data_IF_868397510486
#
_entry.id   IF_868397510486
#
_cell.length_a   1.000
_cell.length_b   1.000
_cell.length_c   1.000
_cell.angle_alpha   90.00
_cell.angle_beta   90.00
_cell.angle_gamma   90.00
#
_symmetry.space_group_name_H-M   'P 1'
#
loop_
_entity.id
_entity.type
_entity.pdbx_description
1 polymer ?
#
# COMPACT_ATOMS: atom_id res chain seq x y z
N UNK A 1 -0.20 15.10 -6.07
CA UNK A 1 0.68 14.57 -5.25
C UNK A 1 1.87 14.26 -5.88
N UNK A 2 2.72 13.89 -5.01
CA UNK A 2 3.97 12.94 -5.52
C UNK A 2 3.73 11.74 -6.22
N UNK A 3 4.59 11.00 -6.80
CA UNK A 3 4.30 9.49 -7.10
C UNK A 3 5.55 8.90 -5.99
N UNK A 4 4.43 7.91 -5.85
CA UNK A 4 5.11 6.76 -4.41
C UNK A 4 6.20 6.35 -4.53
N UNK A 5 6.29 5.92 -5.71
CA UNK A 5 8.09 5.31 -6.79
C UNK A 5 8.77 6.32 -6.24
N UNK A 6 8.56 7.33 -6.49
CA UNK A 6 9.88 8.49 -6.78
C UNK A 6 10.04 8.96 -5.00
N UNK A 7 8.97 9.39 -4.05
CA UNK A 7 8.98 9.21 -2.68
C UNK A 7 9.68 8.03 -1.76
N UNK A 8 9.43 6.63 -2.59
CA UNK A 8 10.66 5.59 -2.37
C UNK A 8 12.04 5.22 -2.51
N UNK A 9 12.12 5.70 -3.89
CA UNK A 9 13.76 6.17 -4.16
C UNK A 9 14.30 7.32 -3.36
N UNK A 10 13.34 9.02 -3.05
CA UNK A 10 14.45 9.52 -2.09
C UNK A 10 14.44 8.82 -0.75
N UNK A 11 13.41 7.60 -0.17
CA UNK A 11 13.62 6.94 1.33
C UNK A 11 14.98 6.48 1.30
N UNK A 12 15.22 5.71 0.11
CA UNK A 12 16.36 4.64 -0.46
C UNK A 12 17.28 5.69 -0.57
N UNK A 13 17.69 6.39 -0.95
CA UNK A 13 18.53 7.15 -1.41
C UNK A 13 19.50 8.00 -0.13
N UNK A 14 18.68 8.99 0.65
CA UNK A 14 18.53 9.65 1.79
C UNK A 14 18.70 8.43 2.73
N UNK A 15 17.89 7.69 3.12
CA UNK A 15 18.06 6.43 4.29
C UNK A 15 19.09 5.60 3.92
N UNK A 16 19.64 4.98 2.52
CA UNK A 16 20.86 4.32 2.90
C UNK A 16 21.82 5.25 2.71
N UNK A 17 22.08 6.52 2.46
CA UNK A 17 23.48 7.09 1.98
C UNK A 17 24.12 6.59 3.77
N UNK A 18 23.10 7.09 4.44
CA UNK A 18 23.84 6.72 6.10
C UNK A 18 24.33 5.41 6.38
N UNK A 19 24.01 4.28 5.54
CA UNK A 19 24.13 3.28 5.63
C UNK A 19 25.70 2.63 4.61
N UNK A 20 26.26 3.56 3.93
CA UNK A 20 27.44 3.64 3.24
C UNK A 20 28.43 2.58 3.63
N UNK A 21 29.07 3.20 4.57
CA UNK A 21 29.66 2.61 5.65
C UNK A 21 29.71 0.75 6.18
N UNK A 22 28.93 0.54 6.20
CA UNK A 22 28.22 -0.48 6.39
C UNK A 22 28.63 -1.99 5.30
N UNK A 23 28.36 -0.84 4.38
CA UNK A 23 27.86 -2.03 3.08
C UNK A 23 29.46 -2.03 2.00
N UNK A 24 30.11 -1.06 2.26
CA UNK A 24 31.69 -0.62 1.83
C UNK A 24 32.38 -2.11 2.34
N UNK A 25 32.03 -2.22 3.56
CA UNK A 25 33.27 -3.97 3.94
C UNK A 25 33.37 -4.65 2.77
N UNK A 26 31.45 -5.00 2.64
CA UNK A 26 30.67 -6.59 2.18
C UNK A 26 31.38 -6.31 0.41
N UNK A 27 31.67 -4.74 0.30
CA UNK A 27 32.01 -4.49 -1.62
C UNK A 27 33.48 -4.98 -1.23
N UNK A 28 34.27 -4.45 -0.33
CA UNK A 28 35.68 -5.00 -0.38
C UNK A 28 36.17 -6.26 -0.17
N UNK A 29 35.03 -7.22 0.71
CA UNK A 29 35.07 -8.30 0.47
C UNK A 29 35.34 -9.19 -1.19
N UNK A 30 34.02 -8.13 -1.60
CA UNK A 30 33.82 -9.29 -3.08
C UNK A 30 34.75 -8.71 -4.09
N UNK A 31 35.14 -7.39 -4.20
CA UNK A 31 35.93 -6.68 -4.90
C UNK A 31 37.86 -7.64 -4.70
N UNK A 32 37.43 -7.68 -3.78
CA UNK A 32 39.10 -8.37 -3.09
C UNK A 32 38.80 -10.43 -4.01
N UNK A 33 37.74 -10.68 -3.37
CA UNK A 33 37.50 -12.21 -3.82
C UNK A 33 38.03 -12.38 -5.76
N UNK A 34 37.37 -11.48 -6.12
CA UNK A 34 36.73 -11.36 -7.60
C UNK A 34 38.27 -10.49 -8.23
N UNK A 35 39.65 -10.02 -7.78
CA UNK A 35 40.26 -9.05 -8.14
C UNK A 35 41.60 -9.63 -8.91
N UNK A 36 41.63 -11.19 -8.99
CA UNK A 36 42.66 -11.81 -9.43
C UNK A 36 42.81 -13.47 -9.49
N UNK A 37 43.03 -14.30 -10.40
CA UNK A 37 43.10 -15.62 -10.53
C UNK A 37 43.03 -16.53 -9.43
N UNK A 38 44.55 -15.77 -8.96
CA UNK A 38 44.86 -16.70 -7.83
C UNK A 38 43.61 -16.45 -6.38
N UNK A 39 43.40 -15.56 -6.38
CA UNK A 39 42.40 -15.08 -4.96
C UNK A 39 41.33 -16.04 -5.40
N UNK A 40 40.36 -16.16 -6.62
CA UNK A 40 39.49 -16.75 -6.65
C UNK A 40 39.54 -18.32 -6.57
N UNK A 41 40.74 -18.69 -7.14
CA UNK A 41 41.44 -19.87 -6.83
C UNK A 41 41.14 -20.63 -5.56
N UNK A 42 41.83 -19.25 -4.43
CA UNK A 42 41.96 -20.03 -2.91
C UNK A 42 39.92 -20.38 -2.41
N UNK A 43 39.20 -18.97 -2.54
CA UNK A 43 38.17 -18.91 -2.27
C UNK A 43 37.34 -20.04 -2.64
N UNK A 44 37.82 -20.61 -4.01
CA UNK A 44 37.23 -22.19 -4.34
C UNK A 44 37.72 -23.66 -4.12
N UNK A 45 39.08 -22.79 -3.59
CA UNK A 45 39.33 -24.34 -2.63
C UNK A 45 39.10 -24.39 -1.65
N UNK A 46 38.88 -23.47 -0.85
CA UNK A 46 37.95 -23.19 0.49
C UNK A 46 36.79 -23.65 -0.01
N UNK A 47 36.12 -23.53 -0.83
CA UNK A 47 34.33 -24.18 -1.02
C UNK A 47 34.43 -25.47 -1.04
N UNK A 48 35.21 -25.81 -1.71
CA UNK A 48 35.68 -27.50 -2.01
C UNK A 48 36.34 -27.85 -0.65
N UNK A 49 36.74 -27.51 0.38
CA UNK A 49 36.84 -27.98 1.46
C UNK A 49 36.25 -28.35 2.48
N UNK A 50 34.97 -27.24 2.26
CA UNK A 50 33.92 -26.82 3.34
C UNK A 50 32.70 -27.81 2.76
N UNK A 51 32.70 -28.21 1.21
CA UNK A 51 31.74 -29.13 0.44
C UNK A 51 30.48 -27.93 -0.29
N UNK A 52 31.01 -27.23 0.12
CA UNK A 52 29.99 -25.76 -0.66
C UNK A 52 30.22 -25.47 -1.79
N UNK A 53 29.15 -25.13 -2.89
CA UNK A 53 29.06 -24.75 -4.60
C UNK A 53 30.18 -23.52 -4.32
N UNK A 54 31.48 -23.90 -5.57
CA UNK A 54 31.53 -22.57 -5.96
C UNK A 54 30.51 -21.21 -6.23
N UNK A 55 30.61 -19.84 -5.39
CA UNK A 55 29.79 -19.08 -6.29
C UNK A 55 30.89 -17.73 -6.54
N UNK A 56 30.73 -17.07 -8.03
CA UNK A 56 31.34 -16.04 -8.09
C UNK A 56 30.83 -14.90 -7.67
N UNK A 57 31.34 -14.03 -6.45
CA UNK A 57 29.82 -12.97 -6.09
C UNK A 57 29.36 -11.83 -7.27
N UNK A 58 27.99 -11.46 -7.44
CA UNK A 58 28.00 -10.20 -8.32
C UNK A 58 29.09 -8.97 -8.23
N UNK A 59 29.51 -7.83 -8.75
CA UNK A 59 30.00 -6.55 -8.55
C UNK A 59 28.63 -5.79 -8.48
N UNK A 60 28.64 -4.93 -7.40
CA UNK A 60 27.79 -3.62 -7.31
C UNK A 60 28.14 -2.71 -8.67
N UNK A 61 27.07 -2.30 -8.72
CA UNK A 61 27.25 -1.16 -10.09
C UNK A 61 26.61 0.30 -9.10
N UNK A 62 27.46 1.50 -9.12
CA UNK A 62 27.24 2.56 -7.74
C UNK A 62 26.15 3.31 -8.95
N UNK A 63 25.38 3.37 -9.93
CA UNK A 63 24.41 4.13 -10.63
C UNK A 63 22.94 3.14 -10.65
N UNK A 64 22.71 1.78 -10.09
CA UNK A 64 21.60 0.94 -9.91
C UNK A 64 21.94 0.51 -8.52
N UNK A 65 21.15 0.93 -7.40
CA UNK A 65 20.96 0.39 -6.35
C UNK A 65 20.63 -1.35 -6.35
N UNK A 66 19.37 -1.56 -7.08
CA UNK A 66 19.07 -3.18 -7.26
C UNK A 66 20.97 -4.07 -7.40
N UNK A 67 21.75 -3.21 -7.96
CA UNK A 67 22.89 -3.83 -8.05
C UNK A 67 23.82 -4.39 -6.35
N UNK A 68 23.41 -3.40 -5.78
CA UNK A 68 23.90 -4.21 -4.21
C UNK A 68 23.29 -4.66 -3.86
N UNK A 69 21.86 -4.45 -3.68
CA UNK A 69 20.76 -5.72 -3.39
C UNK A 69 21.10 -7.03 -3.75
N UNK A 70 21.43 -7.44 -5.11
CA UNK A 70 21.86 -8.40 -5.63
C UNK A 70 22.96 -9.46 -4.75
N UNK A 71 23.94 -8.30 -4.42
CA UNK A 71 24.98 -8.56 -4.10
C UNK A 71 25.21 -9.23 -2.67
N UNK A 72 24.48 -8.58 -1.88
CA UNK A 72 24.45 -8.16 -0.73
C UNK A 72 23.62 -9.68 -0.14
N UNK A 73 22.38 -10.09 -1.04
CA UNK A 73 21.69 -11.15 -0.80
C UNK A 73 22.92 -12.54 -1.31
N UNK A 74 23.60 -12.28 -2.09
CA UNK A 74 24.53 -13.14 -2.57
C UNK A 74 25.55 -13.52 -1.87
N UNK A 75 26.05 -12.00 -0.88
CA UNK A 75 26.71 -12.41 0.65
C UNK A 75 26.18 -13.06 1.33
N UNK A 76 24.82 -13.00 1.44
CA UNK A 76 24.12 -13.33 2.97
C UNK A 76 24.05 -15.10 2.75
N UNK A 77 23.81 -15.10 1.54
CA UNK A 77 23.88 -16.92 1.42
C UNK A 77 24.87 -17.66 2.00
N UNK A 78 26.49 -16.34 2.06
CA UNK A 78 27.87 -17.51 2.23
C UNK A 78 28.36 -17.01 3.40
N UNK A 79 27.53 -16.59 4.04
CA UNK A 79 27.60 -16.11 5.68
C UNK A 79 28.84 -16.65 6.26
N UNK A 80 28.61 -17.60 6.73
CA UNK A 80 29.36 -18.45 7.41
C UNK A 80 30.39 -18.70 7.00
N UNK A 81 30.39 -19.09 5.69
CA UNK A 81 31.73 -19.29 4.71
C UNK A 81 32.14 -18.18 4.65
N UNK A 82 31.83 -17.08 4.30
CA UNK A 82 32.40 -15.90 4.11
C UNK A 82 33.12 -15.36 5.28
N UNK A 83 32.60 -15.47 6.26
CA UNK A 83 33.28 -15.18 7.63
C UNK A 83 34.17 -16.01 7.95
N UNK A 84 34.75 -17.59 8.09
CA UNK A 84 35.24 -18.17 8.16
C UNK A 84 36.42 -17.93 7.23
N UNK A 85 36.01 -17.64 5.81
CA UNK A 85 37.45 -17.68 4.88
C UNK A 85 38.27 -15.99 5.40
N UNK A 86 37.30 -15.15 5.23
CA UNK A 86 37.90 -13.85 5.53
C UNK A 86 38.59 -13.85 6.58
N UNK A 87 38.07 -14.15 7.88
CA UNK A 87 38.67 -13.87 9.17
C UNK A 87 39.68 -14.76 9.11
N UNK A 88 39.84 -15.88 8.43
CA UNK A 88 41.23 -16.80 8.47
C UNK A 88 42.48 -16.21 7.70
N UNK A 89 41.99 -15.15 6.67
CA UNK A 89 42.82 -14.55 5.86
C UNK A 89 42.94 -13.21 5.64
N UNK A 90 42.29 -12.06 6.99
CA UNK A 90 42.31 -11.48 7.43
C UNK A 90 41.97 -11.00 8.87
N UNK A 91 43.10 -11.48 9.51
CA UNK A 91 42.59 -11.26 11.36
C UNK A 91 42.29 -10.29 11.98
N UNK A 92 43.29 -9.33 11.02
CA UNK A 92 43.12 -7.97 11.56
C UNK A 92 42.10 -6.67 11.17
N UNK A 93 41.31 -7.26 10.35
CA UNK A 93 40.27 -6.60 9.82
C UNK A 93 38.58 -7.83 9.42
N UNK A 94 38.40 -8.63 10.27
CA UNK A 94 37.50 -9.47 10.75
C UNK A 94 36.10 -8.88 9.96
N UNK A 95 35.36 -9.89 9.34
CA UNK A 95 33.90 -10.11 9.42
C UNK A 95 33.01 -10.17 10.62
N UNK A 96 32.55 -9.08 11.56
CA UNK A 96 31.75 -9.26 12.75
C UNK A 96 30.41 -9.81 12.60
N UNK A 97 29.57 -9.92 13.58
CA UNK A 97 28.45 -10.10 13.38
C UNK A 97 27.22 -8.76 13.78
N UNK A 98 27.93 -7.99 13.88
CA UNK A 98 27.49 -6.77 13.70
C UNK A 98 27.43 -6.36 11.86
N UNK A 99 28.38 -6.51 11.74
CA UNK A 99 28.43 -6.12 10.01
C UNK A 99 27.35 -7.12 9.56
N UNK A 100 26.82 -8.49 9.66
CA UNK A 100 25.81 -9.16 8.97
C UNK A 100 24.74 -8.54 9.56
N UNK A 101 24.37 -8.14 11.10
CA UNK A 101 23.04 -7.65 11.09
C UNK A 101 22.90 -6.66 10.47
N UNK A 102 23.78 -5.62 10.45
CA UNK A 102 23.26 -4.02 9.97
C UNK A 102 22.98 -4.80 8.33
N UNK A 103 24.09 -5.53 7.56
CA UNK A 103 23.44 -6.11 6.18
C UNK A 103 22.52 -6.79 6.07
N UNK A 104 21.83 -8.07 7.01
CA UNK A 104 20.62 -8.39 6.74
C UNK A 104 19.40 -7.59 6.59
N UNK A 105 19.69 -6.43 7.45
CA UNK A 105 18.52 -5.42 7.85
C UNK A 105 18.36 -4.52 6.29
N UNK A 106 19.65 -4.30 6.16
CA UNK A 106 19.64 -3.51 5.10
C UNK A 106 19.24 -4.50 3.75
N UNK A 107 19.22 -5.98 3.35
CA UNK A 107 19.24 -6.58 2.10
C UNK A 107 17.67 -6.74 2.32
N UNK A 108 16.89 -6.73 3.76
CA UNK A 108 15.47 -6.74 4.30
C UNK A 108 14.42 -5.44 3.37
N UNK A 109 15.03 -4.37 4.01
CA UNK A 109 14.20 -2.87 3.54
C UNK A 109 14.77 -2.62 1.88
N UNK A 110 15.55 -3.32 1.21
CA UNK A 110 16.32 -3.43 -0.32
C UNK A 110 15.05 -4.33 -0.76
N UNK A 111 14.77 -5.31 -0.52
CA UNK A 111 14.03 -6.21 -1.13
C UNK A 111 12.35 -5.20 -0.91
N UNK A 112 11.97 -4.99 0.35
CA UNK A 112 10.55 -4.56 0.52
C UNK A 112 10.51 -3.02 -0.25
N UNK A 113 11.30 -2.03 -0.55
CA UNK A 113 11.41 -1.14 -1.58
C UNK A 113 11.28 -1.93 -3.18
N UNK A 114 12.08 -2.44 -3.55
CA UNK A 114 12.03 -2.93 -4.50
C UNK A 114 10.76 -3.94 -4.81
N UNK A 115 9.97 -4.38 -4.22
CA UNK A 115 8.40 -5.10 -4.46
C UNK A 115 7.59 -3.94 -4.56
N UNK A 116 7.48 -3.12 -3.54
CA UNK A 116 6.61 -1.97 -3.33
C UNK A 116 6.91 -1.12 -5.05
N UNK A 117 8.07 -0.70 -5.21
CA UNK A 117 8.86 -0.34 -6.34
C UNK A 117 7.48 -0.74 -7.98
N UNK A 118 8.36 -1.93 -8.10
CA UNK A 118 7.51 -3.26 -8.95
C UNK A 118 6.56 -3.02 -9.00
N UNK A 119 5.31 -2.97 -7.49
CA UNK A 119 3.42 -2.85 -7.46
C UNK A 119 3.21 -1.49 -8.17
N UNK A 120 3.63 -0.55 -7.50
CA UNK A 120 3.86 0.79 -7.79
C UNK A 120 4.01 1.27 -9.74
N UNK A 121 4.95 0.30 -10.41
CA UNK A 121 5.24 0.74 -11.70
C UNK A 121 4.25 -0.28 -12.78
N UNK A 122 3.08 -0.75 -12.19
CA UNK A 122 2.20 -1.56 -13.33
C UNK A 122 0.96 -0.43 -13.82
N UNK A 123 0.95 -0.09 -14.87
CA UNK A 123 1.18 0.29 -15.65
C UNK A 123 -0.88 0.20 -16.43
N UNK A 124 -0.90 -1.04 -16.33
CA UNK A 124 -2.13 -1.53 -16.75
C UNK A 124 -3.07 -2.04 -15.66
N UNK A 125 -2.88 -2.24 -14.37
CA UNK A 125 -3.29 -2.19 -13.11
C UNK A 125 -3.71 -1.57 -12.24
N UNK A 126 -4.45 -1.09 -12.11
CA UNK A 126 -4.93 -0.16 -10.68
C UNK A 126 -3.74 -0.54 -9.63
N UNK A 127 -3.16 0.63 -9.05
CA UNK A 127 -2.39 0.41 -8.05
C UNK A 127 -2.88 1.19 -6.34
N UNK A 128 -3.42 2.34 -6.60
CA UNK A 128 -3.95 3.04 -5.80
C UNK A 128 -4.41 2.66 -3.98
N UNK A 129 -5.40 1.12 -4.73
CA UNK A 129 -5.89 0.14 -3.14
C UNK A 129 -4.58 -0.04 -2.53
N UNK A 130 -3.63 -0.66 -3.51
CA UNK A 130 -2.75 -1.35 -3.10
C UNK A 130 -1.60 -0.86 -2.21
N UNK A 131 -1.64 0.76 -2.48
CA UNK A 131 -0.78 1.62 -1.62
C UNK A 131 -0.39 1.21 0.19
N UNK A 132 -1.72 1.26 1.09
CA UNK A 132 -0.78 0.76 2.17
C UNK A 132 -0.27 -0.67 2.09
N UNK A 133 -0.95 -1.64 1.28
CA UNK A 133 -0.30 -3.32 1.24
C UNK A 133 1.72 -2.82 0.83
N UNK A 134 1.42 -2.08 0.12
CA UNK A 134 2.85 -2.05 -0.41
C UNK A 134 4.05 -1.25 0.69
N UNK A 135 3.36 -0.30 1.35
CA UNK A 135 4.08 0.43 2.55
C UNK A 135 3.84 -0.61 4.04
N UNK A 136 2.96 -1.00 4.50
CA UNK A 136 3.12 -2.06 5.87
C UNK A 136 3.86 -2.72 5.97
N UNK A 137 4.63 -3.73 4.83
CA UNK A 137 5.56 -4.43 4.76
C UNK A 137 7.02 -3.91 5.54
N UNK A 138 7.31 -2.16 5.03
CA UNK A 138 8.23 -1.62 5.14
C UNK A 138 8.06 -0.88 6.55
N UNK A 139 6.94 -0.70 7.08
CA UNK A 139 6.57 -0.51 8.69
C UNK A 139 6.70 -1.66 9.80
N UNK A 140 6.82 -2.41 9.20
CA UNK A 140 7.09 -3.68 10.15
C UNK A 140 8.61 -3.93 9.83
N UNK A 141 9.44 -3.68 8.78
CA UNK A 141 10.63 -3.42 9.34
C UNK A 141 11.19 -2.45 9.77
N UNK A 142 10.83 -1.07 10.19
CA UNK A 142 11.16 0.22 10.88
C UNK A 142 10.27 -0.47 12.35
N UNK A 143 9.34 -1.45 12.66
CA UNK A 143 9.35 -1.87 14.10
C UNK A 143 10.11 -3.10 14.15
N UNK A 144 10.57 -4.20 13.36
CA UNK A 144 11.33 -5.47 13.50
C UNK A 144 12.76 -4.67 14.12
N UNK A 145 13.65 -3.99 13.76
CA UNK A 145 14.62 -3.18 13.41
C UNK A 145 14.49 -2.00 14.88
N UNK A 146 13.60 -1.60 14.87
CA UNK A 146 13.63 -0.44 16.22
C UNK A 146 14.35 -0.98 17.38
N UNK A 147 14.72 -0.61 18.14
CA UNK A 147 15.74 -0.49 19.46
C UNK A 147 16.72 -1.54 19.40
N UNK A 148 17.46 -1.77 18.34
CA UNK A 148 18.30 -2.37 17.73
C UNK A 148 19.48 -1.74 17.69
N UNK A 149 20.47 -2.00 19.01
CA UNK A 149 21.76 -1.06 18.96
C UNK A 149 22.50 -0.59 17.82
N UNK A 150 23.04 -1.71 16.97
CA UNK A 150 23.81 -1.64 15.56
C UNK A 150 22.81 -0.93 14.67
N UNK A 151 21.47 -0.62 14.59
CA UNK A 151 20.95 0.03 13.65
C UNK A 151 20.40 1.72 14.22
N UNK A 152 20.79 1.57 15.29
CA UNK A 152 20.72 3.64 16.19
C UNK A 152 20.97 4.43 15.28
N UNK A 153 21.94 4.26 14.70
CA UNK A 153 22.89 5.44 13.49
C UNK A 153 22.13 5.53 12.96
N UNK A 154 21.28 4.95 11.88
CA UNK A 154 20.90 5.59 10.75
C UNK A 154 19.14 5.09 10.61
N UNK A 155 18.44 4.08 11.73
CA UNK A 155 17.78 3.78 11.22
C UNK A 155 15.89 4.98 11.82
N UNK A 156 16.50 5.69 13.05
CA UNK A 156 15.82 7.04 13.02
C UNK A 156 15.85 7.85 12.13
N UNK A 157 16.86 8.13 11.17
CA UNK A 157 16.84 8.98 10.10
C UNK A 157 15.95 8.49 9.03
N UNK A 158 15.94 7.32 8.66
CA UNK A 158 15.35 6.78 7.41
C UNK A 158 13.64 6.30 7.94
N UNK A 159 13.91 6.23 8.87
CA UNK A 159 12.38 6.37 9.65
C UNK A 159 11.54 7.82 9.34
N UNK A 160 12.37 8.84 9.83
CA UNK A 160 11.73 10.04 9.62
C UNK A 160 11.35 10.73 8.52
N UNK A 161 12.34 9.95 7.49
CA UNK A 161 12.27 10.45 5.83
C UNK A 161 11.04 9.87 5.61
N UNK A 162 10.72 8.40 5.67
CA UNK A 162 9.80 7.79 5.58
C UNK A 162 8.63 8.10 6.12
N UNK A 163 8.71 8.65 7.12
CA UNK A 163 7.42 9.84 7.74
C UNK A 163 6.75 10.96 7.38
N UNK A 164 8.19 11.58 6.82
CA UNK A 164 8.16 13.02 6.37
C UNK A 164 7.11 12.96 5.02
N UNK A 165 7.33 12.18 4.54
CA UNK A 165 5.89 11.95 3.16
C UNK A 165 4.81 11.32 3.45
N UNK A 166 4.49 10.19 4.68
CA UNK A 166 3.46 9.01 4.86
C UNK A 166 3.21 9.24 6.14
N UNK A 167 3.52 10.02 7.03
CA UNK A 167 3.19 10.49 8.63
C UNK A 167 1.61 10.56 8.54
N UNK A 168 1.21 11.04 7.50
CA UNK A 168 -0.76 10.95 7.02
C UNK A 168 -0.53 10.52 5.78
N UNK A 169 -1.54 9.60 5.64
CA UNK A 169 -1.61 8.96 4.17
C UNK A 169 -2.93 9.74 3.46
N UNK A 170 -2.03 9.88 1.91
CA UNK A 170 -3.39 10.53 1.50
C UNK A 170 -4.61 10.01 1.35
N UNK A 171 -6.03 10.83 1.44
CA UNK A 171 -7.24 10.33 1.11
C UNK A 171 -7.49 9.60 -0.20
N UNK A 172 -7.10 10.14 -0.78
CA UNK A 172 -6.38 9.25 -2.46
C UNK A 172 -6.86 7.78 -2.66
N UNK A 173 -5.93 7.36 -1.28
CA UNK A 173 -5.15 6.48 -1.32
C UNK A 173 -6.28 5.39 -0.09
N UNK A 174 -6.77 6.22 0.32
CA UNK A 174 -7.85 5.37 1.53
C UNK A 174 -8.80 4.96 0.86
N UNK A 175 -9.71 6.33 0.07
CA UNK A 175 -10.93 5.85 -0.54
C UNK A 175 -10.82 4.83 -2.09
N UNK A 176 -9.45 4.62 -1.83
CA UNK A 176 -9.74 3.52 -3.56
C UNK A 176 -9.36 2.36 -2.81
N UNK A 177 -9.11 2.02 -1.58
CA UNK A 177 -9.56 1.09 -0.28
C UNK A 177 -11.07 1.29 -0.22
N UNK A 178 -11.28 1.97 0.32
CA UNK A 178 -13.09 2.15 -0.02
C UNK A 178 -13.58 1.35 -0.97
N UNK A 179 -13.08 1.60 -1.65
CA UNK A 179 -13.78 1.58 -2.86
C UNK A 179 -13.52 -0.16 -3.60
N UNK A 180 -12.35 -0.85 -2.81
CA UNK A 180 -12.07 -2.10 -3.10
C UNK A 180 -13.26 -2.83 -1.87
N UNK A 181 -13.67 -3.69 -2.82
CA UNK A 181 -15.54 -4.34 -2.13
C UNK A 181 -14.54 -5.59 -1.24
N UNK A 182 -13.58 -5.79 -1.44
CA UNK A 182 -12.64 -6.85 -0.62
C UNK A 182 -12.96 -6.05 0.70
N UNK A 183 -12.15 -5.22 1.15
CA UNK A 183 -11.84 -4.66 2.03
C UNK A 183 -12.42 -3.09 2.49
N UNK A 184 -13.38 -2.50 1.76
CA UNK A 184 -14.27 -1.40 2.30
C UNK A 184 -14.03 0.16 3.16
N UNK A 185 -14.50 0.10 3.75
CA UNK A 185 -14.49 1.15 5.17
C UNK A 185 -13.77 0.34 6.08
N UNK A 186 -14.35 -0.74 6.60
CA UNK A 186 -13.51 -1.08 8.05
C UNK A 186 -12.26 -1.76 7.79
N UNK A 187 -11.83 -2.17 6.55
CA UNK A 187 -10.73 -2.94 5.90
C UNK A 187 -9.70 -1.28 6.12
N UNK A 188 -10.13 -0.04 5.05
CA UNK A 188 -9.32 0.69 5.14
C UNK A 188 -9.09 1.40 6.08
N UNK A 189 -9.94 1.25 7.86
CA UNK A 189 -9.59 2.00 8.83
C UNK A 189 -8.51 0.97 9.64
N UNK A 190 -8.67 -0.48 9.50
CA UNK A 190 -8.15 -1.41 10.17
C UNK A 190 -6.52 -1.22 9.33
N UNK A 191 -6.62 -0.92 8.14
CA UNK A 191 -4.46 -0.97 7.63
C UNK A 191 -4.28 0.21 7.80
N UNK A 192 -4.79 1.54 7.85
CA UNK A 192 -4.36 2.93 8.45
C UNK A 192 -3.68 2.19 9.51
N UNK A 193 -4.95 1.96 10.65
CA UNK A 193 -4.46 1.63 12.08
C UNK A 193 -3.21 1.13 12.48
N UNK A 194 -3.15 0.13 11.67
CA UNK A 194 -2.19 -1.05 11.59
C UNK A 194 -0.69 -0.02 11.31
N UNK A 195 -0.74 0.40 10.16
CA UNK A 195 0.24 1.65 9.46
C UNK A 195 0.76 2.64 10.84
N UNK A 196 -0.37 3.10 11.70
CA UNK A 196 -0.17 3.85 12.62
C UNK A 196 0.48 3.39 13.64
N UNK A 197 -0.04 1.96 13.99
CA UNK A 197 0.71 1.59 14.99
C UNK A 197 2.12 1.16 14.83
N UNK A 198 2.38 0.51 13.78
CA UNK A 198 3.91 -0.09 13.45
C UNK A 198 5.01 1.12 13.53
N UNK A 199 4.44 1.83 12.84
CA UNK A 199 5.20 3.45 13.08
C UNK A 199 5.46 4.24 14.35
N UNK A 200 4.87 3.44 15.08
CA UNK A 200 4.72 4.68 16.89
C UNK A 200 4.01 5.84 16.77
N UNK A 201 2.92 5.81 15.45
CA UNK A 201 2.60 7.50 15.85
C UNK A 201 1.53 7.56 16.92
N UNK A 202 1.67 8.28 18.21
CA UNK A 202 1.33 8.56 18.98
C UNK A 202 -0.11 9.13 19.33
N UNK A 203 -0.01 9.96 18.10
CA UNK A 203 -1.12 11.04 18.46
C UNK A 203 -2.33 10.85 17.56
N UNK A 204 -2.46 9.49 17.41
CA UNK A 204 -3.56 9.04 16.23
C UNK A 204 -4.47 8.49 17.11
N UNK A 205 -6.12 9.09 16.50
CA UNK A 205 -7.00 8.59 17.39
C UNK A 205 -8.07 8.39 16.25
N UNK A 206 -8.28 6.86 16.49
CA UNK A 206 -8.87 5.80 15.44
C UNK A 206 -10.69 6.54 15.24
N UNK A 207 -11.49 6.33 16.36
CA UNK A 207 -12.71 7.20 16.36
C UNK A 207 -12.45 8.53 15.66
N UNK A 208 -12.02 9.63 16.13
CA UNK A 208 -11.80 10.58 15.26
C UNK A 208 -11.30 11.43 13.82
N UNK A 209 -10.52 9.81 13.61
CA UNK A 209 -9.98 9.09 12.37
C UNK A 209 -11.30 8.55 11.08
N UNK A 210 -12.04 7.91 11.71
CA UNK A 210 -12.79 7.39 11.06
C UNK A 210 -14.04 8.16 10.75
N UNK A 211 -14.62 9.13 11.95
CA UNK A 211 -15.56 9.90 11.66
C UNK A 211 -15.13 11.50 10.76
N UNK A 212 -14.04 11.17 10.24
CA UNK A 212 -13.12 12.04 9.49
C UNK A 212 -13.43 11.77 7.66
N UNK A 213 -12.96 10.61 7.90
CA UNK A 213 -12.99 9.73 6.37
C UNK A 213 -14.63 9.28 6.08
N UNK A 214 -15.07 9.31 7.36
CA UNK A 214 -16.93 9.04 6.78
C UNK A 214 -17.23 10.67 5.53
N UNK A 215 -17.17 11.39 7.05
CA UNK A 215 -17.84 12.77 6.26
C UNK A 215 -16.94 13.10 5.13
N UNK A 216 -15.68 12.99 4.99
CA UNK A 216 -15.26 13.31 3.43
C UNK A 216 -15.30 12.44 2.09
N UNK A 217 -15.55 10.73 2.49
CA UNK A 217 -16.19 10.20 1.27
C UNK A 217 -17.37 10.09 0.98
N UNK A 218 -18.00 10.98 2.34
CA UNK A 218 -19.46 11.33 2.10
C UNK A 218 -19.42 12.33 0.75
N UNK A 219 -18.67 13.57 1.71
CA UNK A 219 -18.01 14.90 0.91
C UNK A 219 -18.52 14.33 -0.55
N UNK A 220 -17.28 13.60 -1.40
CA UNK A 220 -16.62 13.49 -2.36
C UNK A 220 -18.01 12.27 -3.01
N UNK A 221 -18.65 11.61 -2.26
CA UNK A 221 -19.88 10.79 -2.96
C UNK A 221 -20.69 12.40 -3.25
N UNK A 222 -21.55 13.19 -2.52
CA UNK A 222 -22.52 14.09 -3.00
C UNK A 222 -21.79 15.05 -4.30
N UNK A 223 -20.51 14.97 -4.79
CA UNK A 223 -19.91 15.50 -5.72
C UNK A 223 -20.26 14.98 -7.02
N UNK A 224 -19.69 13.50 -6.78
CA UNK A 224 -19.95 12.83 -8.31
C UNK A 224 -21.34 13.07 -8.30
N UNK A 225 -22.39 12.85 -7.18
CA UNK A 225 -23.53 12.90 -7.90
C UNK A 225 -24.53 13.69 -8.11
N UNK A 226 -23.95 15.30 -7.50
CA UNK A 226 -24.48 16.43 -8.28
C UNK A 226 -24.04 16.03 -10.18
N UNK A 227 -22.86 15.79 -10.26
CA UNK A 227 -22.19 15.94 -11.58
C UNK A 227 -23.23 14.77 -12.41
N UNK A 228 -23.55 14.02 -11.68
CA UNK A 228 -24.50 12.61 -12.55
C UNK A 228 -25.94 13.40 -12.95
N UNK A 229 -26.63 14.02 -11.46
CA UNK A 229 -27.39 14.56 -11.72
C UNK A 229 -28.29 15.32 -12.89
N UNK A 230 -26.85 16.46 -12.96
CA UNK A 230 -26.44 17.15 -14.19
C UNK A 230 -26.80 16.56 -15.73
N UNK A 231 -25.93 15.37 -15.58
CA UNK A 231 -26.02 14.54 -16.78
C UNK A 231 -27.15 13.93 -17.16
N UNK A 232 -28.00 13.26 -16.23
CA UNK A 232 -28.99 12.95 -16.55
C UNK A 232 -30.57 13.63 -16.50
N UNK A 233 -30.52 15.13 -16.29
CA UNK A 233 -31.50 15.68 -16.63
C UNK A 233 -32.33 15.88 -17.97
N UNK A 234 -33.44 15.62 -18.16
CA UNK A 234 -34.23 15.78 -19.52
C UNK A 234 -34.48 17.27 -20.02
N UNK A 235 -33.84 17.47 -20.85
CA UNK A 235 -34.47 18.78 -21.53
C UNK A 235 -35.73 18.85 -21.55
N UNK A 236 -36.06 20.04 -20.19
CA UNK A 236 -38.01 19.75 -19.93
C UNK A 236 -38.32 20.54 -21.60
N UNK A 237 -39.20 19.37 -22.18
CA UNK A 237 -40.16 19.88 -23.12
C UNK A 237 -41.03 19.00 -22.47
N UNK A 238 -42.01 20.15 -22.42
CA UNK A 238 -43.75 19.76 -21.92
C UNK A 238 -43.90 18.96 -22.59
N UNK A 239 -44.89 17.93 -22.21
CA UNK A 239 -45.64 17.30 -22.88
C UNK A 239 -46.70 16.36 -21.79
N UNK A 240 -47.91 16.47 -22.23
CA UNK A 240 -49.02 16.47 -21.00
C UNK A 240 -49.40 14.96 -20.75
N UNK A 241 -49.30 14.87 -19.79
CA UNK A 241 -50.65 13.56 -19.22
C UNK A 241 -51.23 12.43 -19.84
N UNK A 242 -51.27 11.00 -19.36
CA UNK A 242 -52.09 10.29 -18.96
C UNK A 242 -52.56 9.57 -17.58
N UNK A 243 -53.84 9.17 -17.10
CA UNK A 243 -53.51 8.83 -15.88
C UNK A 243 -54.27 7.12 -16.00
N UNK A 244 -53.90 6.26 -15.19
CA UNK A 244 -54.22 4.80 -15.04
C UNK A 244 -53.77 4.19 -13.91
N UNK A 245 -55.13 4.08 -12.49
CA UNK A 245 -54.74 3.42 -12.04
C UNK A 245 -54.23 2.58 -10.67
N UNK A 246 -54.23 2.68 -9.27
CA UNK A 246 -53.77 2.07 -8.52
C UNK A 246 -54.90 1.65 -7.41
N UNK A 247 -55.69 0.94 -6.91
CA UNK A 247 -56.28 0.49 -6.29
C UNK A 247 -55.60 0.58 -4.78
N UNK A 248 -54.84 -0.05 -4.53
CA UNK A 248 -53.58 -0.07 -3.25
C UNK A 248 -53.52 0.75 -2.37
N UNK A 249 -53.53 1.76 -2.52
CA UNK A 249 -52.76 2.99 -2.27
C UNK A 249 -53.18 3.26 -1.09
N UNK A 250 -54.70 2.73 -0.62
CA UNK A 250 -55.18 3.71 0.33
C UNK A 250 -55.30 2.59 2.22
N UNK A 251 -54.42 1.80 2.15
CA UNK A 251 -54.10 0.92 3.06
C UNK A 251 -52.28 2.04 3.39
N UNK A 252 -51.94 2.41 2.86
CA UNK A 252 -50.62 2.65 3.19
C UNK A 252 -50.75 4.21 3.48
N UNK A 253 -51.84 4.82 2.61
CA UNK A 253 -52.07 6.44 3.00
C UNK A 253 -52.04 6.20 4.53
N UNK A 254 -53.36 5.71 4.94
CA UNK A 254 -54.06 5.55 6.11
C UNK A 254 -52.47 6.10 7.20
N UNK A 255 -51.44 5.05 7.11
CA UNK A 255 -49.93 4.42 7.72
C UNK A 255 -49.11 6.04 7.61
N UNK A 256 -49.14 6.64 6.49
CA UNK A 256 -48.37 7.93 6.69
C UNK A 256 -48.93 8.71 7.26
N UNK A 257 -50.00 8.93 7.19
CA UNK A 257 -51.04 10.24 8.48
C UNK A 257 -50.40 10.16 9.55
N UNK A 258 -50.26 8.74 10.11
CA UNK A 258 -50.10 8.45 11.45
C UNK A 258 -48.33 8.52 11.37
N UNK A 259 -47.86 8.46 10.77
CA UNK A 259 -46.10 8.90 10.81
C UNK A 259 -46.14 10.35 10.29
N UNK A 260 -46.38 10.83 10.07
CA UNK A 260 -46.66 12.42 9.53
C UNK A 260 -46.76 13.24 10.78
N UNK A 261 -47.99 12.52 11.69
CA UNK A 261 -48.07 13.46 13.00
C UNK A 261 -47.13 13.54 14.31
N UNK A 262 -46.02 13.01 13.85
CA UNK A 262 -44.59 12.42 14.78
C UNK A 262 -43.70 13.37 14.29
N UNK A 263 -43.45 14.48 13.30
CA UNK A 263 -42.58 15.18 13.30
C UNK A 263 -42.76 16.26 12.96
N UNK A 264 -42.38 17.22 13.31
CA UNK A 264 -42.53 18.96 12.78
C UNK A 264 -41.86 19.18 10.98
N UNK A 265 -43.02 19.87 11.03
CA UNK A 265 -42.74 20.43 9.24
C UNK A 265 -41.22 20.58 8.61
N UNK A 266 -40.86 19.89 8.48
CA UNK A 266 -39.58 20.10 7.03
C UNK A 266 -40.47 19.86 5.78
N UNK A 267 -40.61 21.03 5.14
CA UNK A 267 -41.08 21.44 3.33
C UNK A 267 -40.35 19.86 2.73
N UNK A 268 -41.65 19.78 1.69
CA UNK A 268 -41.52 18.94 0.42
C UNK A 268 -40.00 19.04 0.06
N UNK A 269 -39.09 17.94 0.26
CA UNK A 269 -38.16 17.46 -1.00
C UNK A 269 -37.71 15.85 -0.64
N UNK A 270 -38.64 15.59 -1.84
CA UNK A 270 -38.99 14.42 -1.64
C UNK A 270 -37.69 13.56 -2.64
N UNK A 271 -36.41 14.17 -2.84
CA UNK A 271 -35.16 13.64 -3.74
C UNK A 271 -34.29 13.39 -2.53
N UNK A 272 -33.92 13.69 -1.04
CA UNK A 272 -33.10 12.99 -0.13
C UNK A 272 -33.11 11.60 0.24
N UNK A 273 -34.27 10.89 -0.34
CA UNK A 273 -34.10 9.49 0.12
C UNK A 273 -33.38 8.66 -0.74
N UNK A 274 -33.26 9.05 -2.14
CA UNK A 274 -32.73 8.53 -3.31
C UNK A 274 -31.57 8.54 -2.66
N UNK A 275 -30.86 9.47 -2.85
CA UNK A 275 -29.50 10.34 -2.74
C UNK A 275 -28.46 9.25 -1.89
N UNK A 276 -29.24 9.39 -0.43
CA UNK A 276 -28.52 8.14 0.78
C UNK A 276 -27.86 6.88 0.36
N UNK A 277 -28.77 6.30 -0.72
CA UNK A 277 -28.91 4.62 -1.13
C UNK A 277 -28.32 3.92 -1.46
N UNK A 278 -27.17 4.85 -2.71
CA UNK A 278 -26.76 4.01 -3.41
C UNK A 278 -25.19 3.87 -2.60
N UNK A 279 -24.69 5.01 -1.69
CA UNK A 279 -23.96 4.98 -1.17
C UNK A 279 -23.64 3.89 0.06
N UNK A 280 -25.12 3.71 1.06
CA UNK A 280 -25.44 3.12 1.92
C UNK A 280 -25.56 1.67 1.35
N UNK A 281 -26.16 1.36 0.20
CA UNK A 281 -26.09 0.11 -0.73
C UNK A 281 -24.94 -0.32 -0.75
N UNK A 282 -24.11 0.30 -1.23
CA UNK A 282 -22.16 0.01 -1.50
C UNK A 282 -21.58 -0.63 0.02
N UNK A 283 -21.78 0.10 0.63
CA UNK A 283 -21.16 0.21 2.11
C UNK A 283 -21.49 -1.34 2.86
N UNK A 284 -22.85 -1.25 3.06
CA UNK A 284 -23.23 -2.47 3.98
C UNK A 284 -23.51 -3.69 3.28
N UNK A 285 -23.66 -3.57 1.61
CA UNK A 285 -24.03 -4.96 1.04
C UNK A 285 -22.60 -5.86 0.78
N UNK A 286 -22.63 -7.12 1.28
CA UNK A 286 -21.48 -7.82 0.91
C UNK A 286 -21.27 -8.03 -0.43
N UNK A 287 -20.39 -7.62 -1.18
CA UNK A 287 -20.58 -7.94 -2.76
C UNK A 287 -19.76 -9.39 -2.93
N UNK A 288 -18.49 -9.70 -1.64
CA UNK A 288 -17.91 -10.65 -2.00
C UNK A 288 -18.26 -12.14 -1.48
N UNK A 289 -19.58 -12.37 -0.88
CA UNK A 289 -20.05 -12.69 -0.56
C UNK A 289 -20.07 -14.42 -1.40
N UNK A 290 -20.19 -14.32 -2.91
CA UNK A 290 -20.46 -15.45 -3.58
C UNK A 290 -19.07 -15.26 -4.07
N UNK A 291 -17.75 -14.77 -3.75
CA UNK A 291 -16.57 -15.24 -4.15
C UNK A 291 -15.81 -16.32 -3.80
N UNK A 292 -15.06 -17.19 -3.86
CA UNK A 292 -14.38 -18.11 -3.37
C UNK A 292 -12.78 -16.79 -3.27
N UNK A 293 -11.56 -17.33 -2.41
CA UNK A 293 -10.81 -16.65 -1.64
C UNK A 293 -9.82 -16.25 -3.28
N UNK A 294 -10.11 -17.86 -4.04
CA UNK A 294 -8.58 -17.80 -4.96
C UNK A 294 -9.25 -16.27 -6.13
N UNK A 295 -10.97 -16.12 -6.57
CA UNK A 295 -11.55 -15.22 -7.09
C UNK A 295 -11.49 -13.96 -7.03
N UNK A 296 -11.21 -13.59 -5.64
CA UNK A 296 -11.58 -12.73 -4.72
C UNK A 296 -9.43 -11.88 -5.07
N UNK A 297 -8.83 -12.84 -4.87
CA UNK A 297 -7.43 -12.68 -5.35
C UNK A 297 -7.26 -12.13 -6.48
N UNK A 298 -7.87 -12.72 -7.43
CA UNK A 298 -7.31 -12.07 -8.72
C UNK A 298 -8.64 -11.20 -9.27
N UNK A 299 -9.37 -11.03 -8.37
CA UNK A 299 -10.13 -10.09 -9.23
C UNK A 299 -9.72 -8.36 -9.81
N UNK A 300 -10.39 -8.07 -11.19
CA UNK A 300 -10.28 -7.18 -11.76
C UNK A 300 -10.91 -6.22 -11.34
N UNK A 301 -10.53 -5.12 -10.05
CA UNK A 301 -11.67 -4.22 -9.92
C UNK A 301 -12.02 -3.31 -10.53
N UNK A 302 -11.46 -2.73 -11.56
CA UNK A 302 -11.95 -1.95 -12.58
C UNK A 302 -12.73 -2.26 -13.70
N UNK A 303 -12.86 -3.67 -13.86
CA UNK A 303 -13.92 -4.77 -14.18
C UNK A 303 -15.33 -4.50 -13.72
N UNK A 304 -14.81 -5.01 -12.39
CA UNK A 304 -16.02 -5.21 -11.32
C UNK A 304 -17.17 -3.90 -11.50
N UNK A 305 -16.26 -2.72 -11.42
CA UNK A 305 -16.74 -1.32 -10.99
C UNK A 305 -17.47 -1.34 -12.57
N UNK A 306 -16.77 -1.17 -13.37
CA UNK A 306 -18.05 -1.31 -14.89
C UNK A 306 -19.25 -2.29 -14.85
N UNK A 307 -19.01 -3.39 -14.35
CA UNK A 307 -20.29 -4.35 -13.86
C UNK A 307 -21.54 -3.79 -13.48
N UNK A 308 -20.89 -3.10 -12.26
CA UNK A 308 -21.96 -2.56 -11.71
C UNK A 308 -22.46 -1.03 -11.43
N UNK A 309 -21.93 -0.91 -12.23
CA UNK A 309 -22.42 0.86 -13.11
C UNK A 309 -23.83 1.03 -13.31
N UNK A 310 -25.06 -0.14 -13.78
CA UNK A 310 -26.10 0.20 -13.66
C UNK A 310 -26.85 -0.02 -11.68
N UNK A 311 -26.11 -0.25 -11.07
CA UNK A 311 -26.96 -0.44 -9.89
C UNK A 311 -26.19 0.87 -9.04
N UNK A 312 -24.77 0.80 -9.31
CA UNK A 312 -23.81 2.32 -8.28
C UNK A 312 -23.04 3.16 -9.48
N UNK A 313 -24.47 3.56 -9.52
CA UNK A 313 -23.57 4.71 -11.13
C UNK A 313 -22.94 5.87 -10.70
N UNK A 314 -22.68 6.30 -9.58
CA UNK A 314 -22.46 7.16 -9.06
C UNK A 314 -20.96 6.83 -8.13
N UNK A 315 -21.16 5.68 -7.37
CA UNK A 315 -19.79 4.92 -6.90
C UNK A 315 -18.62 4.49 -7.71
N UNK A 316 -19.49 4.20 -9.02
CA UNK A 316 -18.81 3.53 -10.41
C UNK A 316 -18.11 4.68 -11.27
N UNK A 317 -18.67 5.97 -11.06
CA UNK A 317 -18.03 7.20 -11.69
C UNK A 317 -17.09 7.70 -10.52
N UNK A 318 -16.54 7.52 -9.48
CA UNK A 318 -15.83 8.02 -8.45
C UNK A 318 -14.68 6.77 -8.46
N UNK A 319 -15.35 4.86 -8.62
CA UNK A 319 -14.24 4.22 -8.60
C UNK A 319 -13.15 4.34 -10.14
N UNK A 320 -13.46 4.82 -10.84
CA UNK A 320 -12.70 5.09 -11.84
C UNK A 320 -12.17 6.01 -11.95
N UNK A 321 -12.50 6.96 -11.36
CA UNK A 321 -11.68 8.00 -11.40
C UNK A 321 -10.28 7.81 -9.99
N UNK A 322 -10.71 7.11 -9.17
CA UNK A 322 -9.47 7.22 -7.95
C UNK A 322 -8.82 5.68 -8.24
N UNK A 323 -9.43 4.81 -8.81
CA UNK A 323 -8.62 3.46 -9.24
C UNK A 323 -8.06 3.37 -10.62
N UNK A 324 -7.84 4.48 -11.33
CA UNK A 324 -7.02 4.64 -12.52
C UNK A 324 -6.21 5.62 -12.01
N UNK A 325 -6.37 6.10 -11.04
CA UNK A 325 -5.16 7.08 -11.33
C UNK A 325 -3.40 6.78 -10.43
#
# INVERSE_FOLDING_TARGET
MRCACHVLNLCVKDGLEGLKQYHEQFKHVVLHLNSCKWRRQEWRNYCKSEGVKYRKFPLENNTRWNSMYIMLSACIEYKEHLTGFWNSVYPDNPLLDTHWNNMEMYVDFLCAFMDATKSFSHVYKTTSPYFLANIIPIAQLFDKYRGVESHSGFLPKMEKKFLKYWTDIPYIYVFAIILDPRWKFDGAISLVTIYKQLMNITNFNVDSYKDEIRYASFTVFNHYECLNGSLNRPSSRAGASSSGGAFAGAALNKLKGLVSQLRPDVAQSTSATSDLAEYHMYINYDYMRSFSEDEANVLDLLGWWRGQRRQLPVMSAMAQDFLSA
#
